data_IF_602538985582
#
_entry.id   IF_602538985582
#
_cell.length_a   1.000
_cell.length_b   1.000
_cell.length_c   1.000
_cell.angle_alpha   90.00
_cell.angle_beta   90.00
_cell.angle_gamma   90.00
#
_symmetry.space_group_name_H-M   'P 1'
#
loop_
_entity.id
_entity.type
_entity.pdbx_description
1 polymer ?
#
# COMPACT_ATOMS: atom_id res chain seq x y z
N UNK A 1 16.63 8.54 -1.91
CA UNK A 1 16.27 6.64 -2.01
C UNK A 1 14.82 6.64 -1.49
N UNK A 2 14.16 5.85 -1.83
CA UNK A 2 12.89 5.22 -1.11
C UNK A 2 13.03 4.54 0.09
N UNK A 3 12.39 5.51 0.49
CA UNK A 3 11.99 4.67 2.23
C UNK A 3 10.62 3.83 2.35
N UNK A 4 10.94 2.27 3.27
CA UNK A 4 9.98 1.47 3.57
C UNK A 4 9.63 2.09 5.39
N UNK A 5 8.58 1.59 5.41
CA UNK A 5 8.52 1.63 6.74
C UNK A 5 7.17 1.15 7.13
N UNK A 6 6.59 0.71 8.20
CA UNK A 6 5.15 0.57 8.67
C UNK A 6 4.72 1.34 9.42
N UNK A 7 3.05 1.42 9.91
CA UNK A 7 2.97 2.43 11.20
C UNK A 7 1.53 1.23 10.86
N UNK A 8 0.85 1.52 12.49
CA UNK A 8 -0.11 1.04 13.26
C UNK A 8 -1.13 2.09 12.78
N UNK A 9 -1.94 2.10 12.59
CA UNK A 9 -3.41 2.43 12.08
C UNK A 9 -4.86 2.32 13.37
N UNK A 10 -5.04 2.18 14.12
CA UNK A 10 -5.46 1.83 15.83
C UNK A 10 -7.32 2.09 15.69
N UNK A 11 -7.58 2.75 14.96
CA UNK A 11 -9.31 2.82 15.07
C UNK A 11 -9.77 2.17 13.63
N UNK A 12 -8.69 1.87 12.53
CA UNK A 12 -9.40 0.42 11.62
C UNK A 12 -8.37 -0.99 12.27
N UNK A 13 -7.96 -0.98 12.96
CA UNK A 13 -6.53 -2.34 13.19
C UNK A 13 -6.15 -2.56 11.94
N UNK A 14 -5.13 -1.79 11.74
CA UNK A 14 -4.73 -1.88 10.40
C UNK A 14 -3.38 -1.73 10.98
N UNK A 15 -2.14 -2.49 9.88
CA UNK A 15 -0.85 -1.91 9.97
C UNK A 15 -1.30 -1.64 8.34
N UNK A 16 -0.48 -0.47 8.23
CA UNK A 16 -0.24 0.39 6.53
C UNK A 16 1.23 0.33 6.66
N UNK A 17 1.77 -0.78 5.12
CA UNK A 17 3.25 -0.80 4.77
C UNK A 17 3.37 0.27 3.86
N UNK A 18 3.85 1.13 3.67
CA UNK A 18 4.55 1.77 2.57
C UNK A 18 5.94 1.80 1.91
N UNK A 19 5.93 1.59 0.69
CA UNK A 19 7.25 2.18 0.08
C UNK A 19 7.42 4.04 -0.30
N UNK A 20 7.99 4.85 0.56
CA UNK A 20 7.46 6.01 -0.40
C UNK A 20 8.71 6.20 -0.80
N UNK A 21 8.58 7.50 -1.85
CA UNK A 21 9.76 7.96 -2.69
C UNK A 21 10.53 8.97 -1.88
N UNK A 22 11.27 9.94 -1.93
CA UNK A 22 12.12 11.15 -1.95
C UNK A 22 11.42 11.92 -1.22
N UNK A 23 10.39 12.52 -1.76
CA UNK A 23 9.17 13.72 -1.67
C UNK A 23 8.05 13.01 -0.44
N UNK A 24 8.18 12.35 0.07
CA UNK A 24 7.44 11.19 1.11
C UNK A 24 6.07 10.88 0.56
N UNK A 25 6.01 10.93 -0.98
CA UNK A 25 4.64 10.32 -1.71
C UNK A 25 5.00 8.86 -1.33
N UNK A 26 3.65 8.01 -1.20
CA UNK A 26 3.39 6.63 -1.37
C UNK A 26 3.62 6.26 -3.07
N UNK A 27 4.47 5.01 -3.39
CA UNK A 27 4.87 4.56 -4.46
C UNK A 27 4.10 3.23 -4.28
N UNK A 28 4.10 2.52 -3.42
CA UNK A 28 3.25 1.65 -3.12
C UNK A 28 2.41 1.35 -1.53
N UNK A 29 1.29 1.15 -0.91
CA UNK A 29 0.87 0.82 -0.01
C UNK A 29 0.57 -0.93 -0.12
N UNK A 30 0.17 -0.92 1.29
CA UNK A 30 0.15 -2.11 1.54
C UNK A 30 -0.64 -2.23 2.86
N UNK A 31 -2.28 -2.56 2.88
CA UNK A 31 -3.18 -2.70 4.40
C UNK A 31 -2.81 -4.18 4.39
N UNK A 32 -3.44 -4.10 6.15
CA UNK A 32 -2.89 -5.55 6.73
C UNK A 32 -4.13 -5.93 8.10
N UNK A 33 -4.69 -6.34 7.92
CA UNK A 33 -5.60 -6.11 9.50
C UNK A 33 -4.66 -6.90 10.49
N UNK A 34 -4.68 -6.22 11.09
CA UNK A 34 -3.69 -6.38 12.48
C UNK A 34 -3.93 -7.76 13.43
N UNK A 35 -5.53 -8.13 13.87
CA UNK A 35 -5.61 -9.56 14.07
C UNK A 35 -5.29 -10.87 13.07
N UNK A 36 -5.37 -10.41 11.69
CA UNK A 36 -5.77 -11.76 11.00
C UNK A 36 -5.08 -11.72 9.67
N UNK A 37 -3.67 -10.61 9.46
CA UNK A 37 -3.15 -10.40 9.14
C UNK A 37 -3.76 -10.16 7.09
N UNK A 38 -4.70 -10.35 7.23
CA UNK A 38 -5.53 -10.42 6.06
C UNK A 38 -5.34 -8.98 5.02
N UNK A 39 -4.77 -9.01 4.09
CA UNK A 39 -4.67 -7.58 2.92
C UNK A 39 -6.28 -7.50 2.69
N UNK A 40 -6.19 -6.05 2.69
CA UNK A 40 -7.21 -5.16 2.34
C UNK A 40 -6.52 -4.26 1.25
N UNK A 41 -5.50 -3.56 0.77
CA UNK A 41 -5.32 -3.29 -0.14
C UNK A 41 -3.33 -3.61 -0.59
N UNK A 42 -3.28 -3.37 -1.66
CA UNK A 42 -2.10 -3.69 -2.50
C UNK A 42 -1.99 -2.49 -3.80
N UNK A 43 -2.04 -1.32 -3.45
CA UNK A 43 -1.68 -0.20 -4.48
C UNK A 43 -0.90 0.29 -5.11
N UNK A 44 -0.61 0.64 -6.08
CA UNK A 44 0.88 1.11 -6.68
C UNK A 44 0.75 2.53 -7.99
N UNK A 45 1.63 2.81 -7.19
CA UNK A 45 1.51 4.57 -7.95
C UNK A 45 1.57 4.32 -10.01
N UNK A 46 2.54 3.25 -10.14
CA UNK A 46 3.09 3.06 -11.21
C UNK A 46 1.74 2.38 -11.75
N UNK A 47 0.91 1.55 -11.31
CA UNK A 47 -0.35 0.82 -11.82
C UNK A 47 -1.58 1.95 -12.03
N UNK A 48 -1.64 2.95 -11.28
CA UNK A 48 -2.43 4.12 -11.06
C UNK A 48 -2.05 4.99 -12.61
N UNK A 49 -1.21 5.34 -12.41
CA UNK A 49 -0.70 6.28 -13.63
C UNK A 49 -0.60 5.78 -14.62
N UNK A 50 -0.45 4.47 -15.40
CA UNK A 50 -0.59 3.61 -16.61
C UNK A 50 -1.64 3.67 -17.08
N UNK A 51 -3.13 3.14 -15.88
CA UNK A 51 -4.22 3.25 -16.14
C UNK A 51 -4.80 4.52 -16.74
N UNK A 52 -4.62 5.93 -15.49
CA UNK A 52 -4.80 7.15 -15.95
C UNK A 52 -4.72 7.41 -16.84
N UNK A 53 -3.12 7.14 -17.49
CA UNK A 53 -2.83 7.48 -19.05
C UNK A 53 -3.59 6.99 -20.59
N UNK A 54 -3.63 5.53 -19.93
CA UNK A 54 -3.60 4.58 -20.98
C UNK A 54 -5.38 3.84 -21.09
N UNK A 55 -5.99 3.92 -20.07
CA UNK A 55 -7.35 3.23 -19.70
C UNK A 55 -8.34 3.91 -19.94
N UNK A 56 -9.32 3.62 -19.36
CA UNK A 56 -10.90 4.11 -19.71
C UNK A 56 -10.69 4.22 -18.12
N UNK A 57 -12.35 4.60 -17.51
CA UNK A 57 -12.45 4.54 -16.27
C UNK A 57 -12.79 3.09 -15.44
N UNK A 58 -13.36 2.13 -16.04
CA UNK A 58 -13.83 0.71 -16.16
C UNK A 58 -12.33 0.23 -15.85
N UNK A 59 -11.60 -0.15 -16.27
CA UNK A 59 -10.38 -0.58 -15.92
C UNK A 59 -9.54 -0.09 -14.51
N UNK A 60 -9.79 1.59 -13.92
CA UNK A 60 -9.62 1.63 -12.89
C UNK A 60 -9.72 1.52 -11.98
N UNK A 61 -11.39 1.73 -11.95
CA UNK A 61 -12.32 0.98 -11.07
C UNK A 61 -12.63 -0.35 -10.90
N UNK A 62 -11.84 -1.30 -11.65
CA UNK A 62 -11.65 -3.21 -11.52
C UNK A 62 -10.40 -2.98 -10.89
N UNK A 63 -9.24 -1.88 -11.07
CA UNK A 63 -8.34 -2.17 -10.19
C UNK A 63 -8.08 -1.46 -8.49
N UNK A 64 -9.27 -0.89 -8.66
CA UNK A 64 -9.13 -0.25 -7.28
C UNK A 64 -9.86 -1.17 -6.57
N UNK A 65 -11.03 -1.68 -6.85
CA UNK A 65 -12.07 -2.69 -6.35
C UNK A 65 -10.99 -3.88 -6.44
N UNK A 66 -9.92 -3.86 -6.13
CA UNK A 66 -9.00 -5.37 -6.33
C UNK A 66 -8.47 -5.12 -5.48
N UNK A 67 -7.10 -4.27 -5.64
CA UNK A 67 -5.90 -4.03 -4.85
C UNK A 67 -6.39 -2.78 -4.38
N UNK A 68 -7.18 -1.97 -3.81
CA UNK A 68 -7.43 -0.94 -3.08
C UNK A 68 -7.34 0.56 -3.75
N UNK A 69 -7.24 1.74 -2.93
CA UNK A 69 -6.53 3.00 -3.75
C UNK A 69 -5.66 2.94 -3.26
N UNK A 70 -4.12 3.92 -3.87
CA UNK A 70 -3.13 4.51 -2.93
C UNK A 70 -3.42 5.82 -2.23
N UNK A 71 -3.00 5.57 -0.96
CA UNK A 71 -2.95 6.94 -0.22
C UNK A 71 -2.57 8.40 -1.14
N UNK A 72 -2.94 8.93 -1.00
CA UNK A 72 -2.85 10.44 -1.53
C UNK A 72 -2.94 11.75 -0.48
N UNK A 73 -2.57 10.94 0.57
CA UNK A 73 -1.59 12.04 1.34
C UNK A 73 -0.39 12.21 1.55
N UNK A 74 0.65 13.04 1.83
CA UNK A 74 1.94 13.06 1.97
C UNK A 74 1.88 12.21 3.12
N UNK A 75 3.22 11.26 3.47
CA UNK A 75 3.49 10.53 4.73
C UNK A 75 4.58 11.41 5.51
N UNK A 76 4.45 12.25 5.21
CA UNK A 76 5.51 13.40 6.48
C UNK A 76 5.31 13.20 8.04
N UNK A 77 5.78 13.11 8.67
CA UNK A 77 5.92 12.56 9.97
C UNK A 77 5.53 11.26 10.58
N UNK A 78 5.63 9.81 9.38
CA UNK A 78 5.46 8.93 9.88
C UNK A 78 5.81 7.75 11.29
N UNK A 79 6.98 8.47 11.68
CA UNK A 79 8.14 8.23 12.43
C UNK A 79 7.10 8.59 13.92
N UNK A 80 6.28 9.77 13.68
CA UNK A 80 5.34 10.05 15.47
C UNK A 80 4.10 9.17 15.52
N UNK A 81 4.02 8.23 13.99
CA UNK A 81 2.57 7.36 14.05
C UNK A 81 2.89 5.97 15.52
N UNK A 82 1.44 5.40 15.69
CA UNK A 82 1.82 4.22 16.39
C UNK A 82 2.58 2.96 15.66
N UNK A 83 3.16 2.15 16.37
CA UNK A 83 3.94 1.27 15.37
C UNK A 83 5.16 1.75 14.50
N UNK A 84 5.28 2.83 14.09
CA UNK A 84 6.08 3.39 13.50
C UNK A 84 7.63 2.60 13.34
N UNK A 85 8.27 2.34 12.50
CA UNK A 85 9.36 1.45 12.17
C UNK A 85 9.95 1.10 11.01
N UNK A 86 10.83 1.76 10.37
CA UNK A 86 11.66 1.37 9.22
C UNK A 86 11.57 -0.71 8.97
N UNK A 87 11.31 -0.67 7.95
CA UNK A 87 11.25 -2.60 7.01
C UNK A 87 12.20 -2.03 6.54
N UNK A 88 12.63 -3.44 5.69
CA UNK A 88 13.58 -3.64 4.70
C UNK A 88 13.07 -3.51 3.12
N UNK A 89 13.42 -3.42 1.95
CA UNK A 89 13.24 -3.84 1.30
C UNK A 89 12.62 -5.10 0.74
N UNK A 90 13.89 -6.30 1.23
CA UNK A 90 12.98 -7.32 1.27
C UNK A 90 11.52 -7.93 2.14
N UNK A 91 11.76 -7.31 3.67
CA UNK A 91 10.52 -7.47 4.02
C UNK A 91 9.46 -6.41 3.38
N UNK A 92 9.30 -5.63 2.92
CA UNK A 92 8.15 -4.94 2.07
C UNK A 92 8.04 -5.52 0.20
N UNK A 93 8.53 -6.19 -0.19
CA UNK A 93 8.33 -6.98 -1.39
C UNK A 93 7.98 -8.28 -0.88
N UNK A 94 8.41 -8.75 0.12
CA UNK A 94 7.85 -10.30 0.70
C UNK A 94 6.07 -10.08 1.13
N UNK A 95 5.54 -8.88 1.73
CA UNK A 95 4.26 -8.83 2.36
C UNK A 95 3.67 -7.91 0.86
N UNK A 96 4.13 -7.52 -0.41
CA UNK A 96 3.99 -7.17 -1.25
C UNK A 96 2.90 -8.23 -2.50
N UNK A 97 4.11 -9.28 -2.26
CA UNK A 97 3.80 -10.42 -2.80
C UNK A 97 2.55 -11.30 -2.55
N UNK A 98 2.86 -11.76 -0.98
CA UNK A 98 1.98 -12.22 -0.19
C UNK A 98 0.43 -11.63 -0.42
N UNK A 99 0.43 -10.24 -0.36
CA UNK A 99 -0.67 -9.16 -0.46
C UNK A 99 -1.71 -9.04 -2.02
N UNK A 100 -0.75 -9.51 -3.21
CA UNK A 100 -1.52 -9.11 -4.21
C UNK A 100 -1.69 -10.72 -4.52
N UNK A 101 -1.06 -11.82 -4.49
CA UNK A 101 -1.14 -12.99 -4.57
C UNK A 101 -2.63 -13.25 -3.77
N UNK A 102 -3.45 -12.78 -2.55
CA UNK A 102 -4.63 -12.96 -1.91
C UNK A 102 -5.28 -12.08 -2.44
N UNK A 103 -5.17 -11.06 -2.69
CA UNK A 103 -6.59 -9.99 -3.21
C UNK A 103 -6.73 -10.51 -4.77
N UNK A 104 -5.22 -11.19 -5.53
CA UNK A 104 -5.18 -11.45 -6.96
C UNK A 104 -6.11 -13.10 -7.16
N UNK A 105 -6.38 -13.77 -5.93
CA UNK A 105 -6.93 -15.07 -6.16
C UNK A 105 -8.17 -15.17 -5.74
N UNK A 106 -8.71 -13.68 -5.32
CA UNK A 106 -10.01 -13.42 -4.78
C UNK A 106 -10.83 -12.69 -5.92
N UNK A 107 -11.39 -13.75 -6.76
CA UNK A 107 -12.08 -13.43 -8.33
C UNK A 107 -13.21 -14.11 -8.21
#
# INVERSE_FOLDING_TARGET
MATWFRTYYEEEDLWLCFEADEEDWAVRHIELGGEDARPRTAASLKKVLHLRDHADLAAMTRYERRYGILADAPLDGWQDQPGAARITAEEFERLWGDARRVLGGAG
#
